data_IF_906169160673
#
_entry.id   IF_906169160673
#
_cell.length_a   1.000
_cell.length_b   1.000
_cell.length_c   1.000
_cell.angle_alpha   90.00
_cell.angle_beta   90.00
_cell.angle_gamma   90.00
#
_symmetry.space_group_name_H-M   'P 1'
#
loop_
_entity.id
_entity.type
_entity.pdbx_description
1 polymer ?
#
# COMPACT_ATOMS: atom_id res chain seq x y z
N UNK A 1 -18.31 4.87 -49.00
CA UNK A 1 -19.75 5.31 -48.32
C UNK A 1 -19.46 3.89 -47.30
N UNK A 2 -19.52 3.95 -45.74
CA UNK A 2 -19.32 3.07 -44.94
C UNK A 2 -19.37 3.72 -43.57
N UNK A 3 -20.07 4.79 -43.56
CA UNK A 3 -20.29 5.85 -42.64
C UNK A 3 -21.19 5.01 -41.24
N UNK A 4 -22.12 4.43 -41.54
CA UNK A 4 -22.56 3.66 -40.82
C UNK A 4 -21.89 2.15 -39.77
N UNK A 5 -20.97 1.65 -40.53
CA UNK A 5 -20.02 0.69 -39.88
C UNK A 5 -19.16 1.65 -38.71
N UNK A 6 -18.65 2.44 -39.09
CA UNK A 6 -17.74 3.50 -38.69
C UNK A 6 -18.38 3.74 -37.53
N UNK A 7 -19.42 4.48 -37.42
CA UNK A 7 -20.11 5.04 -36.04
C UNK A 7 -20.43 3.82 -35.07
N UNK A 8 -20.70 2.43 -35.56
CA UNK A 8 -21.18 1.52 -34.68
C UNK A 8 -19.97 0.83 -34.15
N UNK A 9 -18.93 0.84 -34.60
CA UNK A 9 -17.00 0.38 -33.98
C UNK A 9 -17.29 1.53 -33.25
N UNK A 10 -17.24 2.90 -33.31
CA UNK A 10 -17.18 4.04 -32.38
C UNK A 10 -18.06 3.90 -31.07
N UNK A 11 -19.05 3.43 -31.41
CA UNK A 11 -20.08 2.80 -30.14
C UNK A 11 -20.08 1.98 -29.58
N UNK A 12 -19.51 0.68 -30.19
CA UNK A 12 -19.53 -0.41 -29.73
C UNK A 12 -17.93 -0.46 -28.44
N UNK A 13 -16.95 0.40 -29.12
CA UNK A 13 -16.12 0.81 -28.47
C UNK A 13 -16.17 1.59 -26.92
N UNK A 14 -17.09 2.75 -27.40
CA UNK A 14 -17.35 3.98 -26.32
C UNK A 14 -17.84 3.07 -24.69
N UNK A 15 -19.45 2.12 -25.38
CA UNK A 15 -19.70 1.02 -24.66
C UNK A 15 -18.86 0.56 -23.77
N UNK A 16 -17.99 -0.39 -24.40
CA UNK A 16 -16.85 -1.25 -23.91
C UNK A 16 -15.86 -0.29 -22.81
N UNK A 17 -15.61 1.11 -23.15
CA UNK A 17 -14.95 1.84 -22.23
C UNK A 17 -15.62 2.07 -21.03
N UNK A 18 -16.93 2.73 -21.41
CA UNK A 18 -17.74 2.75 -20.06
C UNK A 18 -17.88 1.21 -18.86
N UNK A 19 -18.10 0.49 -19.93
CA UNK A 19 -18.64 -0.84 -18.89
C UNK A 19 -17.11 -1.37 -18.50
N UNK A 20 -16.10 -1.32 -18.33
CA UNK A 20 -15.09 -1.09 -18.13
C UNK A 20 -14.46 -0.47 -16.55
N UNK A 21 -15.28 0.57 -17.12
CA UNK A 21 -14.65 2.32 -15.59
C UNK A 21 -16.03 1.77 -14.69
N UNK A 22 -17.19 0.74 -15.19
CA UNK A 22 -17.94 1.09 -13.92
C UNK A 22 -17.89 -0.27 -13.42
N UNK A 23 -17.04 -1.06 -14.20
CA UNK A 23 -16.43 -2.32 -13.20
C UNK A 23 -15.03 -1.88 -12.18
N UNK A 24 -14.36 -0.98 -12.67
CA UNK A 24 -13.40 -0.66 -11.71
C UNK A 24 -13.76 0.03 -10.59
N UNK A 25 -14.73 0.73 -10.63
CA UNK A 25 -15.77 1.89 -9.69
C UNK A 25 -15.91 1.14 -9.14
N UNK A 26 -16.97 -0.29 -9.38
CA UNK A 26 -17.58 -1.14 -8.45
C UNK A 26 -16.40 -1.65 -7.13
N UNK A 27 -15.44 -2.06 -8.04
CA UNK A 27 -14.41 -2.52 -7.26
C UNK A 27 -13.94 -2.48 -5.98
N UNK A 28 -13.90 -0.57 -6.58
CA UNK A 28 -12.84 0.07 -5.23
C UNK A 28 -13.87 0.95 -4.35
N UNK A 29 -15.41 1.10 -4.37
CA UNK A 29 -16.64 0.92 -3.73
C UNK A 29 -16.92 -0.19 -2.89
N UNK A 30 -16.49 -1.58 -3.35
CA UNK A 30 -16.61 -2.53 -2.40
C UNK A 30 -15.52 -2.70 -1.17
N UNK A 31 -14.46 -2.49 -1.87
CA UNK A 31 -13.05 -2.17 -1.34
C UNK A 31 -13.44 -0.98 0.13
N UNK A 32 -13.57 0.27 -0.13
CA UNK A 32 -14.50 1.15 0.86
C UNK A 32 -15.38 0.66 2.03
N UNK A 33 -16.37 -0.31 1.38
CA UNK A 33 -17.48 -0.53 2.21
C UNK A 33 -17.24 -1.59 3.03
N UNK A 34 -16.43 -3.02 2.09
CA UNK A 34 -16.49 -4.24 3.09
C UNK A 34 -14.83 -4.31 3.61
N UNK A 35 -13.95 -2.99 3.22
CA UNK A 35 -12.44 -3.06 3.56
C UNK A 35 -12.28 -3.12 5.19
N UNK A 36 -11.23 -3.71 5.93
CA UNK A 36 -10.92 -3.48 7.11
C UNK A 36 -10.31 -2.06 7.14
N UNK A 37 -10.56 -1.56 8.04
CA UNK A 37 -9.69 -0.14 8.10
C UNK A 37 -8.77 -0.37 8.94
N UNK A 38 -7.22 -0.30 8.35
CA UNK A 38 -6.17 -0.15 8.83
C UNK A 38 -5.68 0.90 9.01
N UNK A 39 -4.78 1.58 10.01
CA UNK A 39 -4.25 2.57 10.16
C UNK A 39 -2.68 2.39 9.85
N UNK A 40 -2.15 2.93 8.95
CA UNK A 40 -0.40 2.55 8.57
C UNK A 40 -0.09 4.33 9.23
N UNK A 41 0.76 4.39 9.92
CA UNK A 41 2.18 5.22 10.42
C UNK A 41 2.99 5.59 9.54
N UNK A 42 3.07 6.88 9.21
CA UNK A 42 3.48 7.97 8.24
C UNK A 42 4.90 8.04 8.86
N UNK A 43 5.85 7.90 8.06
CA UNK A 43 7.18 8.98 8.29
C UNK A 43 7.10 10.42 8.32
N UNK A 44 7.75 11.38 8.54
CA UNK A 44 7.42 12.89 8.29
C UNK A 44 7.23 13.33 6.64
N UNK A 45 6.51 13.90 6.83
CA UNK A 45 5.51 14.26 5.11
C UNK A 45 5.59 15.61 5.59
N UNK A 46 6.27 16.45 4.46
CA UNK A 46 6.58 17.74 3.57
C UNK A 46 4.71 17.76 3.03
N UNK A 47 4.10 18.67 3.23
CA UNK A 47 2.85 18.99 2.94
C UNK A 47 2.68 19.90 1.42
N UNK A 48 4.41 20.45 1.08
CA UNK A 48 4.39 21.90 0.26
C UNK A 48 4.96 21.19 -1.09
N UNK A 49 3.94 21.62 -2.02
CA UNK A 49 4.09 21.58 -3.51
C UNK A 49 3.87 23.04 -4.59
N UNK A 50 4.91 23.53 -4.40
CA UNK A 50 4.88 24.80 -4.52
C UNK A 50 3.94 25.29 -6.12
N UNK A 51 4.16 24.38 -6.69
CA UNK A 51 3.40 24.86 -8.16
C UNK A 51 1.96 24.04 -8.46
N UNK A 52 1.64 22.80 -8.09
CA UNK A 52 0.65 22.02 -8.34
C UNK A 52 -0.93 21.99 -7.47
N UNK A 53 -1.12 22.63 -6.76
CA UNK A 53 -1.48 23.10 -5.32
C UNK A 53 -0.93 22.06 -3.92
N UNK A 54 -2.16 22.15 -3.30
CA UNK A 54 -1.74 21.70 -1.47
C UNK A 54 -2.29 20.31 -1.81
N UNK A 55 -1.22 19.37 -1.89
CA UNK A 55 -0.65 17.87 -1.54
C UNK A 55 0.13 17.28 -0.22
N UNK A 56 -0.28 16.39 0.03
CA UNK A 56 1.18 15.93 1.15
C UNK A 56 1.33 14.51 0.19
N UNK A 57 2.65 14.65 0.22
CA UNK A 57 3.17 12.90 -0.01
C UNK A 57 2.86 12.21 0.59
N UNK A 58 2.87 10.81 0.88
CA UNK A 58 2.32 10.27 1.93
C UNK A 58 3.78 8.82 1.87
N UNK A 59 4.02 8.66 2.98
CA UNK A 59 5.56 7.57 3.49
C UNK A 59 5.60 7.12 4.19
N UNK A 60 5.20 5.83 4.43
CA UNK A 60 4.70 4.85 5.27
C UNK A 60 6.29 4.44 5.69
N UNK A 61 6.25 4.39 7.13
CA UNK A 61 6.82 3.49 7.96
C UNK A 61 7.08 2.47 7.57
N UNK A 62 6.48 1.78 7.32
CA UNK A 62 6.51 -0.17 7.08
C UNK A 62 6.89 -0.08 5.36
N UNK A 63 7.17 0.91 4.73
CA UNK A 63 7.68 1.06 3.48
C UNK A 63 9.51 1.21 3.26
N UNK A 64 9.94 1.69 4.47
CA UNK A 64 11.68 1.70 5.04
C UNK A 64 11.88 0.19 5.79
N UNK A 65 11.36 0.21 6.77
CA UNK A 65 11.42 -1.37 7.07
C UNK A 65 11.07 -2.45 6.20
N UNK A 66 10.34 -2.49 5.34
CA UNK A 66 10.48 -3.66 3.84
C UNK A 66 11.87 -3.62 3.33
N UNK A 67 12.12 -2.40 3.11
CA UNK A 67 13.62 -2.36 2.60
C UNK A 67 14.52 -2.56 3.44
N UNK A 68 14.85 -2.68 4.48
CA UNK A 68 15.46 -3.35 5.81
C UNK A 68 15.64 -4.47 5.87
N UNK A 69 13.99 -5.09 5.69
CA UNK A 69 14.01 -6.61 6.26
C UNK A 69 14.39 -7.23 4.83
N UNK A 70 14.65 -6.46 3.54
CA UNK A 70 15.14 -7.45 2.02
C UNK A 70 16.58 -7.27 2.41
N UNK A 71 17.11 -6.20 2.66
CA UNK A 71 18.80 -5.98 3.02
C UNK A 71 19.04 -7.04 4.00
N UNK A 72 18.37 -7.31 5.06
CA UNK A 72 19.18 -7.89 5.68
C UNK A 72 18.87 -9.51 5.62
N UNK A 73 17.86 -9.80 4.95
CA UNK A 73 17.89 -11.14 4.14
C UNK A 73 18.46 -11.57 2.74
N UNK A 74 19.17 -10.46 2.74
CA UNK A 74 19.81 -10.33 1.40
C UNK A 74 21.74 -10.09 1.72
N UNK A 75 21.93 -10.06 2.45
CA UNK A 75 23.13 -9.96 3.30
C UNK A 75 23.20 -11.30 3.91
N UNK A 76 22.35 -11.85 4.76
CA UNK A 76 22.72 -13.73 5.28
C UNK A 76 22.85 -14.40 4.35
N UNK A 77 23.27 -14.09 3.12
CA UNK A 77 23.14 -15.04 1.92
C UNK A 77 24.66 -15.14 1.68
N UNK A 78 25.71 -14.24 2.14
CA UNK A 78 27.26 -13.93 1.80
C UNK A 78 28.25 -14.02 2.69
N UNK A 79 28.16 -14.64 3.92
CA UNK A 79 29.06 -14.73 5.03
C UNK A 79 29.20 -16.63 5.24
N UNK A 80 30.34 -17.37 4.32
CA UNK A 80 30.81 -18.33 4.29
C UNK A 80 31.69 -17.41 5.43
N UNK A 81 31.86 -17.37 6.62
CA UNK A 81 32.65 -17.41 7.67
C UNK A 81 32.16 -17.91 8.62
N UNK A 82 32.76 -19.15 9.13
CA UNK A 82 32.93 -20.01 10.60
C UNK A 82 33.14 -18.56 11.73
N UNK A 83 31.99 -18.97 12.38
CA UNK A 83 32.35 -18.36 14.13
C UNK A 83 30.98 -18.84 14.45
N UNK A 84 30.67 -19.52 15.52
CA UNK A 84 29.14 -20.35 15.96
C UNK A 84 28.59 -19.00 16.56
N UNK A 85 27.15 -18.77 16.24
CA UNK A 85 26.00 -18.42 17.08
C UNK A 85 24.93 -19.64 16.83
N UNK A 86 24.86 -20.15 17.71
CA UNK A 86 23.73 -21.27 17.77
C UNK A 86 22.58 -21.61 17.23
N UNK A 87 22.27 -22.66 16.59
CA UNK A 87 21.23 -22.66 15.97
C UNK A 87 19.91 -23.15 16.12
N UNK A 88 18.69 -22.32 16.75
CA UNK A 88 17.51 -21.55 17.23
C UNK A 88 16.88 -21.52 15.64
N UNK A 89 16.19 -22.27 14.63
CA UNK A 89 15.40 -22.56 14.19
C UNK A 89 14.58 -21.44 13.83
N UNK A 90 14.93 -20.54 13.44
CA UNK A 90 13.72 -19.54 12.26
C UNK A 90 14.02 -20.50 10.95
N UNK A 91 13.05 -21.37 10.46
CA UNK A 91 13.09 -21.81 9.72
C UNK A 91 12.28 -20.78 8.53
N UNK A 92 12.71 -19.85 8.17
CA UNK A 92 12.28 -18.80 7.29
C UNK A 92 13.19 -19.25 6.18
N UNK A 93 12.31 -19.81 5.17
CA UNK A 93 12.42 -20.61 3.76
C UNK A 93 13.42 -18.99 3.26
N UNK A 94 14.21 -20.01 2.05
CA UNK A 94 15.03 -18.35 1.95
C UNK A 94 14.29 -17.51 0.98
N UNK A 95 14.40 -16.77 1.69
CA UNK A 95 13.52 -15.40 0.67
C UNK A 95 14.31 -14.99 -0.61
N UNK A 96 13.79 -15.80 -1.54
CA UNK A 96 14.81 -15.90 -3.12
C UNK A 96 14.46 -14.36 -3.36
N UNK A 97 15.26 -13.12 -3.17
CA UNK A 97 15.56 -11.86 -3.98
C UNK A 97 13.79 -11.12 -4.33
N UNK A 98 13.64 -10.53 -3.40
CA UNK A 98 12.27 -10.10 -3.57
C UNK A 98 12.76 -8.90 -5.02
N UNK A 99 12.76 -9.68 -6.35
CA UNK A 99 12.58 -8.90 -7.28
C UNK A 99 11.02 -8.31 -7.94
N UNK A 100 10.17 -8.95 -7.24
CA UNK A 100 9.01 -8.87 -7.19
C UNK A 100 8.47 -7.32 -7.56
N UNK A 101 8.46 -6.38 -8.61
CA UNK A 101 7.54 -5.01 -8.73
C UNK A 101 6.99 -4.95 -7.85
N UNK A 102 5.78 -5.99 -7.48
CA UNK A 102 4.27 -6.50 -6.54
C UNK A 102 4.66 -7.47 -5.99
N UNK A 103 3.94 -7.10 -4.94
CA UNK A 103 3.42 -8.40 -3.72
C UNK A 103 2.25 -7.80 -3.44
N UNK A 104 2.46 -8.88 -1.90
CA UNK A 104 1.58 -8.59 -0.62
C UNK A 104 2.62 -8.26 0.86
N UNK A 105 2.61 -7.18 1.27
CA UNK A 105 2.87 -7.74 2.78
C UNK A 105 1.42 -7.74 3.85
N UNK A 106 1.93 -8.52 4.48
CA UNK A 106 1.18 -8.81 5.52
C UNK A 106 1.57 -8.10 6.64
N UNK A 107 0.25 -7.62 7.43
CA UNK A 107 0.47 -7.11 8.19
C UNK A 107 -0.68 -7.51 9.65
N UNK A 108 0.02 -7.23 11.19
CA UNK A 108 -0.69 -7.88 11.54
C UNK A 108 -1.49 -6.62 12.29
N UNK A 109 -3.14 -6.76 12.64
CA UNK A 109 -3.60 -5.26 13.23
C UNK A 109 -3.54 -5.61 14.51
N UNK A 110 -3.12 -4.51 15.34
CA UNK A 110 -2.97 -4.52 17.04
C UNK A 110 -4.62 -3.70 17.10
N UNK A 111 -4.62 -3.91 18.38
CA UNK A 111 -6.21 -3.51 19.48
C UNK A 111 -6.56 -2.01 18.70
N UNK A 112 -5.71 -1.24 18.71
CA UNK A 112 -5.74 0.02 18.38
C UNK A 112 -5.73 0.43 16.54
N UNK A 113 -5.78 -0.84 15.61
CA UNK A 113 -6.11 -0.84 14.64
C UNK A 113 -4.95 -0.03 13.46
N UNK A 114 -3.56 -0.73 14.46
CA UNK A 114 -2.51 -0.03 13.37
C UNK A 114 -1.89 -1.07 12.89
N UNK A 115 -1.22 -1.14 12.10
CA UNK A 115 -0.91 -2.52 11.01
C UNK A 115 0.59 -2.22 11.18
N UNK A 116 1.46 -3.41 11.88
CA UNK A 116 2.70 -3.70 12.01
C UNK A 116 3.25 -4.70 11.10
N UNK A 117 3.94 -4.71 10.40
CA UNK A 117 4.69 -5.37 9.23
C UNK A 117 5.22 -6.69 9.97
N UNK A 118 4.96 -7.38 9.54
CA UNK A 118 5.26 -9.58 9.56
C UNK A 118 5.62 -10.23 9.09
N UNK A 119 5.67 -9.66 7.03
CA UNK A 119 6.17 -10.68 6.67
C UNK A 119 5.78 -9.74 4.86
N UNK A 120 6.81 -10.13 4.02
CA UNK A 120 6.52 -10.19 2.46
C UNK A 120 6.35 -11.39 1.88
N UNK A 121 5.70 -11.71 0.83
CA UNK A 121 5.27 -12.50 0.17
C UNK A 121 4.53 -11.88 -1.59
N UNK A 122 4.80 -12.88 -2.62
CA UNK A 122 4.56 -12.62 -3.86
C UNK A 122 2.99 -13.55 -3.89
N UNK A 123 2.71 -13.66 -3.39
CA UNK A 123 1.01 -14.46 -2.98
C UNK A 123 0.38 -14.70 -1.86
N UNK A 124 -0.42 -14.13 -1.40
CA UNK A 124 -1.84 -14.47 -0.48
C UNK A 124 -1.76 -15.78 -0.03
N UNK A 125 -1.34 -16.10 1.60
CA UNK A 125 -1.23 -17.63 1.92
C UNK A 125 -2.15 -17.30 3.32
N UNK A 126 -2.60 -18.50 4.06
CA UNK A 126 -3.19 -18.16 5.06
C UNK A 126 -2.72 -17.51 5.62
N UNK A 127 -3.91 -17.12 6.76
CA UNK A 127 -3.12 -15.51 8.06
C UNK A 127 -4.12 -16.15 9.20
N UNK A 128 -3.89 -15.41 9.94
CA UNK A 128 -4.22 -15.48 11.52
C UNK A 128 -5.26 -14.25 11.39
N UNK A 129 -6.22 -14.33 12.64
CA UNK A 129 -7.09 -13.84 12.65
C UNK A 129 -7.43 -12.19 12.35
N UNK A 130 -6.60 -11.35 12.85
CA UNK A 130 -6.11 -10.18 13.02
C UNK A 130 -5.17 -9.96 12.45
N UNK A 131 -4.92 -10.55 11.13
CA UNK A 131 -3.58 -10.23 9.85
C UNK A 131 -4.25 -10.03 8.78
N UNK A 132 -4.05 -9.15 8.21
CA UNK A 132 -4.29 -8.79 6.20
C UNK A 132 -2.97 -8.46 5.51
N UNK A 133 -3.65 -9.14 4.25
CA UNK A 133 -2.56 -8.88 3.34
C UNK A 133 -2.77 -7.31 3.06
N UNK A 134 -1.76 -6.86 2.40
CA UNK A 134 -2.21 -5.44 1.07
C UNK A 134 -0.99 -5.52 0.51
N UNK A 135 -1.70 -5.31 -0.74
CA UNK A 135 -0.61 -4.90 -1.56
C UNK A 135 0.25 -3.83 -2.02
N UNK A 136 1.78 -4.43 -2.54
CA UNK A 136 2.29 -2.90 -2.69
C UNK A 136 3.14 -2.98 -3.79
N UNK A 137 3.35 -2.02 -4.63
CA UNK A 137 3.89 -2.21 -5.89
C UNK A 137 5.43 -1.82 -5.37
N UNK A 138 6.63 -2.08 -6.19
CA UNK A 138 7.63 -1.33 -6.04
C UNK A 138 8.29 -0.84 -7.58
N UNK A 139 8.44 0.58 -7.67
CA UNK A 139 8.74 0.97 -8.74
C UNK A 139 10.43 0.78 -8.54
N UNK A 140 11.22 1.09 -7.86
CA UNK A 140 12.30 0.97 -7.56
C UNK A 140 12.88 0.27 -6.52
N UNK A 141 13.90 -0.26 -6.61
CA UNK A 141 14.88 -1.94 -5.96
C UNK A 141 14.30 -1.10 -4.32
N UNK A 142 14.19 -0.01 -3.78
CA UNK A 142 14.18 0.31 -2.08
C UNK A 142 12.76 1.19 -1.80
N UNK A 143 11.95 1.78 -2.91
CA UNK A 143 10.77 2.39 -2.73
C UNK A 143 9.58 1.26 -2.78
N UNK A 144 8.75 0.84 -2.17
CA UNK A 144 7.98 0.31 -2.33
C UNK A 144 6.75 1.00 -1.48
N UNK A 145 5.67 1.09 -2.51
CA UNK A 145 4.36 2.13 -2.48
C UNK A 145 3.08 0.78 -2.04
N UNK A 146 2.79 1.57 -0.80
CA UNK A 146 1.86 0.26 -0.08
C UNK A 146 0.45 1.56 0.13
N UNK A 147 -0.57 1.26 -0.81
CA UNK A 147 -1.88 1.84 -0.30
C UNK A 147 -1.59 3.35 -1.33
N UNK A 148 -2.01 4.57 -0.80
CA UNK A 148 -1.64 5.72 -1.90
C UNK A 148 -0.70 6.44 -1.61
N UNK A 149 -0.21 7.03 -2.44
CA UNK A 149 1.39 7.67 -2.94
C UNK A 149 1.02 9.44 -2.29
N UNK A 150 -0.25 10.02 -2.14
CA UNK A 150 -0.42 11.13 -2.07
C UNK A 150 -1.66 11.65 -1.41
N UNK A 151 -2.01 12.80 -0.90
CA UNK A 151 -3.16 13.01 0.07
C UNK A 151 -3.84 14.46 -0.43
N UNK A 152 -4.93 14.84 -1.27
CA UNK A 152 -5.31 15.71 -1.42
C UNK A 152 -6.12 16.62 -0.65
N UNK A 153 -5.41 18.22 -0.57
CA UNK A 153 -6.98 18.69 0.10
C UNK A 153 -6.90 20.74 -0.27
N UNK A 154 -7.76 20.67 0.21
CA UNK A 154 -8.12 22.18 0.15
C UNK A 154 -6.71 23.06 0.07
N UNK A 155 -6.70 24.66 -0.77
CA UNK A 155 -5.70 24.99 -0.49
C UNK A 155 -5.85 26.12 1.35
N UNK A 156 -4.74 25.99 1.97
CA UNK A 156 -4.64 26.49 3.25
C UNK A 156 -5.04 25.45 4.45
N UNK A 157 -5.15 24.34 3.91
CA UNK A 157 -5.29 23.24 5.03
C UNK A 157 -3.87 22.34 5.15
N UNK A 158 -2.98 23.19 4.84
CA UNK A 158 -2.01 22.50 4.81
C UNK A 158 -1.36 22.13 6.31
N UNK A 159 -1.82 22.81 7.26
CA UNK A 159 -0.94 22.96 8.20
C UNK A 159 -2.01 21.95 9.71
N UNK A 160 -3.10 21.89 9.27
CA UNK A 160 -4.18 21.15 9.59
C UNK A 160 -3.49 19.51 9.18
N UNK A 161 -2.95 19.07 7.84
CA UNK A 161 -2.68 17.81 7.68
C UNK A 161 -1.32 17.63 8.20
N UNK A 162 -0.29 18.49 8.16
CA UNK A 162 1.03 18.68 8.72
C UNK A 162 0.86 18.03 10.54
N UNK A 163 -0.09 17.63 10.89
CA UNK A 163 -0.73 16.74 12.19
C UNK A 163 -0.57 15.40 11.85
N UNK A 164 -0.67 15.01 11.15
CA UNK A 164 -1.24 13.42 10.23
C UNK A 164 0.29 12.77 10.76
N UNK A 165 -0.89 11.53 11.74
CA UNK A 165 0.92 10.21 11.94
C UNK A 165 0.64 9.57 11.45
N UNK A 166 -0.94 9.30 10.99
CA UNK A 166 -1.27 8.13 10.03
C UNK A 166 -2.24 7.96 9.01
N UNK A 167 -1.94 8.05 7.65
CA UNK A 167 -2.68 7.04 7.10
C UNK A 167 -3.77 5.69 7.27
N UNK A 168 -5.13 6.25 7.50
CA UNK A 168 -6.20 5.43 7.01
C UNK A 168 -6.47 4.66 6.02
N UNK A 169 -6.34 3.59 5.56
CA UNK A 169 -6.39 2.73 4.80
C UNK A 169 -7.55 1.89 4.57
N UNK A 170 -8.50 1.48 3.51
CA UNK A 170 -9.80 0.08 3.56
C UNK A 170 -9.04 -0.22 2.73
N UNK A 171 -8.48 -1.76 3.67
CA UNK A 171 -8.09 -3.19 2.76
C UNK A 171 -9.05 -4.11 2.83
N UNK A 172 -9.27 -4.34 1.51
CA UNK A 172 -10.20 -5.49 1.05
C UNK A 172 -9.43 -6.72 1.17
N UNK A 173 -10.23 -7.81 1.49
CA UNK A 173 -9.64 -9.54 1.69
C UNK A 173 -8.43 -9.73 0.28
N UNK A 174 -8.47 -9.03 -1.24
CA UNK A 174 -7.45 -9.30 -2.21
C UNK A 174 -5.90 -8.62 -1.63
N UNK A 175 -6.80 -7.46 -0.36
CA UNK A 175 -5.27 -6.77 -0.20
C UNK A 175 -5.44 -5.37 -1.22
N UNK A 176 -6.37 -4.97 -1.71
CA UNK A 176 -6.54 -4.30 -2.17
C UNK A 176 -6.81 -3.04 -1.29
N UNK A 177 -6.21 -1.59 -1.39
CA UNK A 177 -6.40 -0.65 -0.35
C UNK A 177 -6.79 0.78 -1.22
N UNK A 178 -7.91 1.43 -0.02
CA UNK A 178 -7.99 2.69 -0.39
C UNK A 178 -7.67 3.51 0.42
N UNK A 179 -7.21 4.79 0.59
CA UNK A 179 -6.51 5.13 1.73
C UNK A 179 -8.04 6.21 1.55
N UNK A 180 -8.83 6.25 2.96
CA UNK A 180 -10.14 7.47 3.35
C UNK A 180 -9.77 8.29 4.32
N UNK A 181 -8.90 8.27 5.03
CA UNK A 181 -8.34 9.50 5.54
C UNK A 181 -7.15 9.51 6.33
N UNK A 182 -6.57 10.73 6.99
CA UNK A 182 -5.78 10.93 8.04
C UNK A 182 -6.07 11.41 9.05
N UNK A 183 -5.35 10.56 10.02
CA UNK A 183 -5.28 10.57 11.61
C UNK A 183 -4.09 10.75 12.12
N UNK A 184 -4.65 12.14 13.20
CA UNK A 184 -3.64 12.57 14.47
C UNK A 184 -2.96 11.80 15.13
N UNK A 185 -2.11 12.06 16.10
CA UNK A 185 -1.59 10.76 17.06
C UNK A 185 -1.98 10.18 18.29
N UNK A 186 -3.53 10.52 18.04
CA UNK A 186 -5.05 10.43 19.05
C UNK A 186 -5.39 9.34 17.93
N UNK A 187 -5.22 9.06 17.18
CA UNK A 187 -6.17 7.90 16.01
C UNK A 187 -7.69 8.70 15.66
N UNK A 188 -7.43 9.92 15.86
CA UNK A 188 -9.02 10.95 15.43
C UNK A 188 -8.74 11.05 13.96
N UNK A 189 -9.74 11.38 13.45
CA UNK A 189 -9.67 11.87 11.57
C UNK A 189 -9.54 13.23 11.52
N UNK A 190 -8.70 13.67 10.81
CA UNK A 190 -8.71 14.69 10.53
C UNK A 190 -9.50 15.15 9.46
N UNK A 191 -10.34 16.35 9.78
CA UNK A 191 -11.21 16.46 8.71
C UNK A 191 -11.51 18.11 8.06
#
# INVERSE_FOLDING_TARGET
MSKNRTNYVILITTVLIVLFFIRAVFEKEQTIKEGQLVLLELAPVDPRSLMQGDYMRLNYKISTGMSDFLNDSLFVSETNDSLGITQDNFNKAPITSYKDTRGFVLLNIDEKGIGHLVDLSSKIKEKGDNQIYVKFFNKTNWNFNIGAESFFFQEGEAEKFEKAVYGGLRVDEKGNSVLVGMYDKDLKLIE
#
